data_IF_058232247309
#
_entry.id   IF_058232247309
#
_cell.length_a   1.000
_cell.length_b   1.000
_cell.length_c   1.000
_cell.angle_alpha   90.00
_cell.angle_beta   90.00
_cell.angle_gamma   90.00
#
_symmetry.space_group_name_H-M   'P 1'
#
loop_
_entity.id
_entity.type
_entity.pdbx_description
1 polymer ?
#
# COMPACT_ATOMS: atom_id res chain seq x y z
N UNK A 1 26.59 -6.45 -23.30
CA UNK A 1 25.52 -7.63 -22.46
C UNK A 1 24.91 -6.16 -22.29
N UNK A 2 23.52 -6.65 -22.20
CA UNK A 2 22.42 -5.52 -22.27
C UNK A 2 22.16 -5.25 -20.76
N UNK A 3 21.18 -4.67 -20.16
CA UNK A 3 21.06 -4.86 -18.89
C UNK A 3 19.93 -3.46 -18.56
N UNK A 4 18.74 -4.22 -18.22
CA UNK A 4 17.57 -3.87 -17.39
C UNK A 4 17.15 -3.36 -16.31
N UNK A 5 16.50 -2.28 -15.97
CA UNK A 5 15.97 -1.47 -14.97
C UNK A 5 14.36 -1.42 -15.10
N UNK A 6 13.58 -2.17 -13.77
CA UNK A 6 12.44 -1.83 -13.86
C UNK A 6 12.24 -0.76 -12.81
N UNK A 7 11.80 0.08 -13.29
CA UNK A 7 11.35 1.34 -12.45
C UNK A 7 9.83 1.76 -12.33
N UNK A 8 8.88 1.08 -13.13
CA UNK A 8 7.29 1.74 -13.45
C UNK A 8 6.34 2.19 -12.24
N UNK A 9 6.87 1.49 -11.21
CA UNK A 9 5.49 1.59 -9.97
C UNK A 9 5.26 0.54 -9.90
N UNK A 10 4.27 0.85 -8.49
CA UNK A 10 3.35 -0.25 -8.22
C UNK A 10 1.94 1.03 -7.74
N UNK A 11 2.09 1.86 -8.17
CA UNK A 11 0.17 2.37 -7.59
C UNK A 11 -0.13 3.07 -8.76
N UNK A 12 -0.34 2.43 -9.21
CA UNK A 12 -0.89 2.48 -10.88
C UNK A 12 -2.34 1.58 -10.86
N UNK A 13 -1.74 -0.25 -11.26
CA UNK A 13 -3.46 -0.50 -11.31
C UNK A 13 -3.91 -0.79 -9.32
N UNK A 14 -5.21 0.02 -9.82
CA UNK A 14 -6.26 -0.23 -8.50
C UNK A 14 -6.35 -1.55 -8.17
N UNK A 15 -6.66 -1.71 -6.97
CA UNK A 15 -6.86 -3.26 -6.43
C UNK A 15 -8.64 -3.10 -5.64
N UNK A 16 -9.47 -3.58 -6.67
CA UNK A 16 -11.14 -3.54 -6.43
C UNK A 16 -11.56 -4.77 -5.62
N UNK A 17 -11.50 -4.70 -4.41
CA UNK A 17 -11.72 -6.00 -4.13
C UNK A 17 -12.97 -6.79 -4.72
N UNK A 18 -12.95 -8.62 -4.95
CA UNK A 18 -14.52 -8.89 -5.13
C UNK A 18 -14.75 -9.25 -4.34
N UNK A 19 -15.89 -8.75 -3.86
CA UNK A 19 -16.59 -9.11 -3.11
C UNK A 19 -18.40 -9.60 -3.70
N UNK A 20 -19.11 -10.27 -3.08
CA UNK A 20 -20.38 -10.81 -3.64
C UNK A 20 -21.48 -9.81 -4.48
N UNK A 21 -22.24 -9.34 -5.27
CA UNK A 21 -22.80 -8.38 -5.62
C UNK A 21 -22.39 -6.92 -5.64
N UNK A 22 -20.91 -6.87 -5.68
CA UNK A 22 -20.48 -5.17 -5.95
C UNK A 22 -20.58 -5.12 -7.14
N UNK A 23 -19.86 -5.75 -8.07
CA UNK A 23 -20.13 -5.69 -9.28
C UNK A 23 -21.60 -4.87 -9.73
N UNK A 24 -22.39 -5.31 -9.56
CA UNK A 24 -24.14 -5.30 -9.75
C UNK A 24 -24.14 -4.40 -8.95
N UNK A 25 -23.62 -3.31 -7.53
CA UNK A 25 -24.06 -2.45 -7.05
C UNK A 25 -24.59 -1.15 -7.77
N UNK A 26 -25.63 -0.71 -7.11
CA UNK A 26 -26.81 0.36 -7.95
C UNK A 26 -26.10 1.53 -7.69
N UNK A 27 -25.03 1.70 -6.89
CA UNK A 27 -24.37 3.43 -6.87
C UNK A 27 -23.04 3.14 -7.46
N UNK A 28 -22.44 3.71 -6.78
CA UNK A 28 -21.27 4.25 -7.47
C UNK A 28 -19.81 3.65 -7.11
N UNK A 29 -19.13 3.41 -7.63
CA UNK A 29 -17.68 2.57 -7.11
C UNK A 29 -17.06 3.17 -7.61
N UNK A 30 -16.07 3.89 -6.68
CA UNK A 30 -14.85 4.61 -6.89
C UNK A 30 -13.29 4.36 -6.50
N UNK A 31 -12.30 4.52 -7.05
CA UNK A 31 -11.25 4.01 -6.07
C UNK A 31 -10.34 5.58 -6.25
N UNK A 32 -9.12 5.32 -4.71
CA UNK A 32 -8.79 6.25 -4.33
C UNK A 32 -7.64 6.77 -5.76
N UNK A 33 -7.24 6.04 -6.38
CA UNK A 33 -6.81 6.43 -7.32
C UNK A 33 -7.50 7.74 -8.29
N UNK A 34 -8.47 7.81 -8.48
CA UNK A 34 -9.22 8.58 -8.77
C UNK A 34 -9.71 9.74 -8.01
N UNK A 35 -9.81 9.93 -6.60
CA UNK A 35 -10.26 10.81 -5.65
C UNK A 35 -9.10 12.20 -6.06
N UNK A 36 -9.88 13.39 -6.43
CA UNK A 36 -9.16 13.99 -6.44
C UNK A 36 -9.83 15.54 -5.33
N UNK A 37 -10.69 15.75 -4.85
CA UNK A 37 -11.49 16.71 -4.36
C UNK A 37 -12.67 15.52 -3.48
N UNK A 38 -13.23 16.51 -2.10
CA UNK A 38 -14.84 16.36 -1.53
C UNK A 38 -16.07 16.43 -2.11
N UNK A 39 -15.68 17.79 -3.08
CA UNK A 39 -16.51 18.30 -3.77
C UNK A 39 -17.78 17.26 -4.48
N UNK A 40 -16.71 16.00 -5.39
CA UNK A 40 -17.01 14.89 -5.73
C UNK A 40 -18.11 14.10 -5.11
N UNK A 41 -18.47 14.46 -3.83
CA UNK A 41 -19.44 13.54 -2.55
C UNK A 41 -20.41 14.41 -2.55
N UNK A 42 -20.45 15.57 -2.53
CA UNK A 42 -21.32 17.07 -2.07
C UNK A 42 -22.44 16.19 -1.89
N UNK A 43 -23.10 15.94 -0.37
CA UNK A 43 -24.32 15.51 -0.25
C UNK A 43 -24.65 14.08 -0.76
N UNK A 44 -23.89 13.58 -0.40
CA UNK A 44 -23.75 12.13 -0.55
C UNK A 44 -23.42 11.23 0.71
N UNK A 45 -24.43 9.84 0.67
CA UNK A 45 -23.64 9.31 1.94
C UNK A 45 -21.95 8.14 1.20
N UNK A 46 -20.99 8.71 1.89
CA UNK A 46 -19.71 7.71 1.44
C UNK A 46 -19.88 6.45 2.33
N UNK A 47 -19.46 5.18 1.95
CA UNK A 47 -18.36 4.10 2.37
C UNK A 47 -16.65 4.30 1.95
N UNK A 48 -16.19 4.15 2.68
CA UNK A 48 -14.59 4.41 2.59
C UNK A 48 -14.14 3.16 3.06
N UNK A 49 -13.77 2.42 2.05
CA UNK A 49 -12.95 0.58 2.43
C UNK A 49 -12.08 0.45 2.72
N UNK A 50 -10.94 0.82 3.26
CA UNK A 50 -9.54 0.74 4.03
C UNK A 50 -9.47 1.79 5.35
N UNK A 51 -8.19 1.90 5.75
CA UNK A 51 -7.87 2.36 7.09
C UNK A 51 -6.40 2.85 6.85
N UNK A 52 -5.63 2.43 5.87
CA UNK A 52 -4.47 2.71 5.50
C UNK A 52 -4.25 4.24 5.22
N UNK A 53 -2.81 5.20 5.33
CA UNK A 53 -2.98 6.12 4.97
C UNK A 53 -4.29 6.70 3.88
N UNK A 54 -4.23 6.09 2.46
CA UNK A 54 -5.00 6.62 1.76
C UNK A 54 -6.68 7.07 2.10
N UNK A 55 -7.11 5.81 2.94
CA UNK A 55 -8.06 5.50 3.72
C UNK A 55 -8.70 6.75 4.70
N UNK A 56 -7.75 6.97 5.55
CA UNK A 56 -7.35 7.85 6.58
C UNK A 56 -7.89 9.50 5.96
N UNK A 57 -6.78 9.87 5.23
CA UNK A 57 -6.57 10.84 4.70
C UNK A 57 -8.10 11.04 3.92
N UNK A 58 -8.98 10.55 2.95
CA UNK A 58 -9.87 10.83 2.39
C UNK A 58 -11.27 11.11 3.01
N UNK A 59 -10.88 10.04 4.56
CA UNK A 59 -11.88 10.42 5.20
C UNK A 59 -11.78 11.81 6.23
N UNK A 60 -10.54 12.59 6.16
CA UNK A 60 -10.61 13.44 6.99
C UNK A 60 -10.98 14.40 6.40
N UNK A 61 -10.28 14.48 4.34
CA UNK A 61 -10.42 15.02 3.61
C UNK A 61 -11.93 15.74 3.54
N UNK A 62 -12.80 14.15 3.54
CA UNK A 62 -14.42 14.66 3.35
C UNK A 62 -14.88 15.45 4.61
N UNK A 63 -14.35 15.03 5.78
CA UNK A 63 -14.96 15.25 7.41
C UNK A 63 -14.71 16.86 7.82
N UNK A 64 -13.00 17.58 7.36
CA UNK A 64 -12.57 18.99 7.27
C UNK A 64 -13.58 19.54 6.26
N UNK A 65 -15.21 19.96 6.46
CA UNK A 65 -15.85 20.24 5.65
C UNK A 65 -15.64 22.11 6.48
N UNK A 66 -15.07 22.48 5.49
CA UNK A 66 -14.95 24.10 5.73
C UNK A 66 -16.29 24.82 4.84
N UNK A 67 -16.98 23.93 4.10
CA UNK A 67 -17.67 24.96 3.12
C UNK A 67 -19.11 24.82 3.40
N UNK A 68 -19.80 24.19 4.29
CA UNK A 68 -21.19 23.93 4.55
C UNK A 68 -21.25 25.36 5.36
N UNK A 69 -21.32 26.61 5.05
CA UNK A 69 -21.46 27.60 6.06
C UNK A 69 -23.05 28.41 6.00
N UNK A 70 -23.68 27.41 5.41
CA UNK A 70 -25.16 27.80 5.69
C UNK A 70 -26.06 26.49 5.18
N UNK A 71 -27.82 26.79 5.39
CA UNK A 71 -28.67 25.59 5.38
C UNK A 71 -28.79 25.31 3.88
N UNK A 72 -28.08 26.42 2.90
CA UNK A 72 -28.27 26.11 1.62
C UNK A 72 -27.08 25.71 0.57
N UNK A 73 -25.97 25.39 1.31
CA UNK A 73 -25.12 24.70 0.83
C UNK A 73 -24.66 22.94 1.84
N UNK A 74 -25.28 22.33 0.70
CA UNK A 74 -25.33 20.88 1.85
C UNK A 74 -23.66 20.28 2.07
N UNK A 75 -23.64 20.00 3.18
CA UNK A 75 -22.36 19.24 3.97
C UNK A 75 -21.55 18.12 2.39
N UNK A 76 -20.25 18.15 2.57
CA UNK A 76 -19.60 17.74 1.88
C UNK A 76 -19.85 15.95 1.50
N UNK A 77 -20.17 15.30 2.69
CA UNK A 77 -20.95 14.28 2.83
C UNK A 77 -21.95 14.21 3.89
N UNK A 78 -23.39 13.88 3.56
CA UNK A 78 -24.31 13.17 4.27
C UNK A 78 -23.83 12.35 5.88
N UNK A 79 -23.55 11.11 5.08
CA UNK A 79 -22.85 10.03 6.03
C UNK A 79 -21.47 9.87 5.74
N UNK A 80 -20.58 9.74 6.61
CA UNK A 80 -19.37 9.19 6.07
C UNK A 80 -18.82 7.54 6.81
N UNK A 81 -18.54 6.46 6.30
CA UNK A 81 -18.60 5.17 6.73
C UNK A 81 -16.92 5.04 6.57
N UNK A 82 -16.23 4.21 7.40
CA UNK A 82 -14.94 4.17 7.00
C UNK A 82 -14.98 2.39 7.56
N UNK A 83 -15.06 1.52 6.35
CA UNK A 83 -15.36 -0.05 7.06
C UNK A 83 -14.03 -0.74 6.75
N UNK A 84 -13.58 -0.96 8.04
CA UNK A 84 -11.84 -1.58 9.01
C UNK A 84 -11.90 -3.05 9.16
N UNK A 85 -10.90 -3.63 8.75
CA UNK A 85 -10.43 -4.90 8.60
C UNK A 85 -10.31 -4.93 10.32
N UNK A 86 -10.85 -5.93 11.06
CA UNK A 86 -10.43 -6.40 12.91
C UNK A 86 -9.35 -5.92 13.14
N UNK A 87 -8.35 -6.60 12.23
CA UNK A 87 -6.81 -6.43 12.40
C UNK A 87 -6.00 -5.45 12.08
N UNK A 88 -6.75 -4.13 11.13
CA UNK A 88 -6.20 -3.36 11.21
C UNK A 88 -6.92 -2.16 11.98
N UNK A 89 -7.91 -2.17 13.02
CA UNK A 89 -8.64 -1.12 13.93
C UNK A 89 -7.21 -0.71 14.73
N UNK A 90 -6.92 0.38 14.21
CA UNK A 90 -6.03 1.01 15.58
C UNK A 90 -5.85 0.42 17.09
N UNK A 91 -5.09 0.09 17.44
CA UNK A 91 -4.89 0.05 18.77
C UNK A 91 -5.99 1.41 20.03
N UNK A 92 -5.79 1.09 20.93
CA UNK A 92 -6.56 1.89 21.81
C UNK A 92 -5.32 2.81 22.24
N UNK A 93 -5.85 4.21 21.77
CA UNK A 93 -4.82 5.22 22.13
C UNK A 93 -3.47 5.59 20.99
N UNK A 94 -3.66 4.66 20.18
CA UNK A 94 -2.85 5.31 18.32
C UNK A 94 -3.64 6.24 17.77
N UNK A 95 -5.03 6.02 17.80
CA UNK A 95 -6.09 6.88 17.35
C UNK A 95 -5.70 8.73 17.47
N UNK A 96 -5.20 8.78 18.31
CA UNK A 96 -5.26 10.42 19.01
C UNK A 96 -6.64 10.39 19.90
N UNK A 97 -7.28 9.83 20.46
CA UNK A 97 -8.60 9.50 20.86
C UNK A 97 -8.10 10.52 22.31
N UNK A 98 -6.94 10.79 23.04
CA UNK A 98 -6.69 12.05 23.78
C UNK A 98 -6.23 13.33 22.89
N UNK A 99 -7.26 14.41 22.90
CA UNK A 99 -7.43 15.52 22.69
C UNK A 99 -6.19 16.27 22.96
N UNK A 100 -5.73 16.11 24.08
CA UNK A 100 -4.82 16.96 24.52
C UNK A 100 -3.17 16.62 24.08
N UNK A 101 -2.99 15.25 23.91
CA UNK A 101 -1.73 15.00 22.61
C UNK A 101 -1.91 15.59 20.76
N UNK A 102 -3.24 15.31 20.45
CA UNK A 102 -3.96 15.02 19.24
C UNK A 102 -5.12 16.49 18.78
N UNK A 103 -5.12 17.42 19.45
CA UNK A 103 -5.85 18.13 18.89
C UNK A 103 -6.93 18.64 17.80
N UNK A 104 -6.04 17.78 16.89
CA UNK A 104 -6.91 17.93 15.30
C UNK A 104 -7.38 16.69 14.66
N UNK A 105 -7.28 15.59 15.62
CA UNK A 105 -8.68 14.79 15.64
C UNK A 105 -9.87 14.75 15.67
N UNK A 106 -10.69 15.78 15.91
CA UNK A 106 -12.27 15.51 16.38
C UNK A 106 -13.18 15.84 15.03
N UNK A 107 -12.22 15.67 13.59
CA UNK A 107 -12.83 15.38 12.27
C UNK A 107 -13.64 13.67 12.64
N UNK A 108 -12.73 13.10 13.19
CA UNK A 108 -13.10 11.48 13.44
C UNK A 108 -14.77 10.94 13.92
N UNK A 109 -15.40 12.38 14.57
CA UNK A 109 -16.44 12.16 15.29
C UNK A 109 -17.91 12.22 14.18
N UNK A 110 -17.20 12.67 12.84
CA UNK A 110 -17.78 12.91 11.66
C UNK A 110 -17.96 11.30 10.86
N UNK A 111 -17.21 10.51 11.72
CA UNK A 111 -16.65 9.20 10.44
C UNK A 111 -16.75 7.93 11.34
N UNK A 112 -18.37 7.53 10.84
CA UNK A 112 -18.96 6.17 11.74
C UNK A 112 -17.81 4.77 10.91
N UNK A 113 -17.09 4.46 12.10
CA UNK A 113 -16.10 3.22 11.64
C UNK A 113 -16.76 1.99 11.90
N UNK A 114 -17.02 1.07 10.94
CA UNK A 114 -17.68 -0.29 10.34
C UNK A 114 -16.53 -1.46 10.41
N UNK A 115 -17.54 -2.34 9.88
CA UNK A 115 -16.64 -3.78 10.09
C UNK A 115 -16.80 -3.66 8.28
N UNK A 116 -16.22 -4.99 8.13
CA UNK A 116 -15.59 -5.39 6.29
C UNK A 116 -16.92 -5.66 5.64
N UNK A 117 -17.45 -5.07 4.63
CA UNK A 117 -18.11 -5.33 3.69
C UNK A 117 -17.54 -6.96 3.19
N UNK A 118 -19.39 -7.60 3.89
CA UNK A 118 -19.41 -8.94 3.63
C UNK A 118 -19.80 -9.32 2.10
N UNK A 119 -21.13 -8.72 1.51
CA UNK A 119 -21.66 -8.95 0.27
C UNK A 119 -22.23 -7.56 -0.03
N UNK A 120 -22.58 -7.13 -0.93
CA UNK A 120 -23.90 -6.05 -1.64
C UNK A 120 -24.70 -6.60 -2.39
N UNK A 121 -26.00 -6.47 -2.47
CA UNK A 121 -28.04 -6.66 -2.76
C UNK A 121 -28.49 -5.39 -3.14
N UNK A 122 -28.72 -5.34 -4.42
CA UNK A 122 -28.63 -3.55 -4.58
C UNK A 122 -28.49 -2.39 -4.29
N UNK A 123 -28.96 -1.76 -3.39
CA UNK A 123 -28.55 -0.69 -2.58
C UNK A 123 -28.21 -0.88 -1.65
N UNK A 124 -28.02 -2.04 -1.06
CA UNK A 124 -28.00 -2.72 0.37
C UNK A 124 -26.58 -3.00 0.53
N UNK A 125 -25.76 -2.64 1.63
CA UNK A 125 -24.22 -2.70 1.82
C UNK A 125 -24.59 -3.73 3.16
N UNK A 126 -23.92 -4.95 2.97
CA UNK A 126 -24.38 -5.88 4.20
C UNK A 126 -22.89 -6.07 4.53
N UNK A 127 -22.62 -5.62 6.16
CA UNK A 127 -21.43 -5.53 6.92
C UNK A 127 -21.37 -7.12 7.75
N UNK A 128 -20.16 -7.20 7.97
CA UNK A 128 -19.76 -8.68 9.03
C UNK A 128 -20.05 -7.73 10.06
N UNK A 129 -20.95 -9.16 11.31
CA UNK A 129 -21.76 -8.98 12.37
C UNK A 129 -23.29 -8.42 11.81
N UNK A 130 -23.66 -8.86 11.06
CA UNK A 130 -25.03 -8.72 10.18
C UNK A 130 -25.77 -7.10 10.36
N UNK A 131 -24.94 -6.11 10.50
CA UNK A 131 -25.23 -4.94 10.33
C UNK A 131 -25.62 -4.26 8.90
N UNK A 132 -26.92 -3.92 8.34
CA UNK A 132 -27.01 -3.62 7.01
C UNK A 132 -27.14 -1.93 6.85
N UNK A 133 -25.85 -1.34 5.76
CA UNK A 133 -26.19 0.29 5.51
C UNK A 133 -26.93 0.23 4.33
N UNK A 134 -27.99 1.17 4.19
CA UNK A 134 -28.71 1.38 2.99
C UNK A 134 -28.62 3.37 2.81
N UNK A 135 -28.96 3.55 0.99
CA UNK A 135 -28.68 4.50 0.97
C UNK A 135 -27.40 4.76 0.63
N UNK A 136 -26.12 3.58 0.61
CA UNK A 136 -24.70 4.53 0.20
C UNK A 136 -25.23 4.78 -1.38
N UNK A 137 -24.10 6.05 -1.63
CA UNK A 137 -24.23 6.60 -2.80
C UNK A 137 -23.06 5.98 -2.93
N UNK A 138 -21.68 5.82 -2.41
CA UNK A 138 -20.49 6.24 -3.25
C UNK A 138 -19.63 4.91 -2.60
N UNK A 139 -19.41 3.39 -2.51
CA UNK A 139 -18.61 2.81 -2.03
C UNK A 139 -16.77 3.84 -2.47
N UNK A 140 -16.48 3.63 -1.70
CA UNK A 140 -15.00 4.26 -2.47
C UNK A 140 -13.81 3.33 -2.21
N UNK A 141 -13.10 2.13 -2.62
CA UNK A 141 -12.03 1.45 -2.10
C UNK A 141 -10.72 2.31 -1.79
N UNK A 142 -10.50 1.94 -1.03
CA UNK A 142 -8.82 3.06 -0.24
C UNK A 142 -8.10 1.69 -0.29
N UNK A 143 -8.41 0.57 -1.05
CA UNK A 143 -7.40 -0.78 -0.90
C UNK A 143 -6.41 -1.17 -1.31
N UNK A 144 -5.54 -0.28 -2.45
CA UNK A 144 -4.19 0.03 -2.33
C UNK A 144 -4.26 -0.78 -4.06
N UNK A 145 -2.91 -1.19 -4.10
CA UNK A 145 -2.80 -1.36 -5.51
C UNK A 145 -2.45 -2.38 -5.98
N UNK A 146 -2.18 -3.21 -7.14
CA UNK A 146 -1.27 -4.33 -7.57
C UNK A 146 -0.19 -4.14 -8.46
N UNK A 147 0.74 -4.85 -8.12
CA UNK A 147 1.91 -4.63 -9.41
C UNK A 147 1.53 -5.36 -10.32
N UNK A 148 2.18 -4.41 -11.69
CA UNK A 148 1.98 -4.78 -13.23
C UNK A 148 3.06 -4.89 -13.86
N UNK A 149 3.33 -5.34 -14.27
CA UNK A 149 4.62 -5.68 -15.67
C UNK A 149 4.23 -5.88 -17.12
N UNK A 150 2.77 -5.12 -17.87
CA UNK A 150 2.38 -5.48 -18.97
C UNK A 150 2.89 -5.62 -20.43
N UNK A 151 4.63 -5.23 -20.27
CA UNK A 151 5.27 -5.32 -20.92
C UNK A 151 6.23 -6.79 -20.37
N UNK A 152 5.99 -7.46 -19.83
CA UNK A 152 6.59 -8.91 -19.69
C UNK A 152 5.41 -10.13 -20.58
N UNK A 153 5.59 -10.75 -21.51
CA UNK A 153 4.92 -11.99 -21.68
C UNK A 153 5.15 -13.17 -20.79
N UNK A 154 3.94 -13.55 -20.09
CA UNK A 154 4.33 -14.55 -19.45
C UNK A 154 3.75 -15.77 -19.76
N UNK A 155 3.78 -15.73 -21.24
CA UNK A 155 3.31 -16.92 -21.72
C UNK A 155 5.18 -17.42 -22.59
N UNK A 156 6.10 -16.65 -22.53
CA UNK A 156 7.57 -16.52 -22.99
C UNK A 156 8.33 -16.95 -22.02
N UNK A 157 9.29 -17.78 -22.19
CA UNK A 157 10.69 -17.86 -21.40
C UNK A 157 11.51 -15.95 -21.32
N UNK A 158 11.91 -15.98 -20.01
CA UNK A 158 12.00 -16.83 -19.24
C UNK A 158 10.63 -16.78 -17.87
N UNK A 159 9.47 -16.33 -18.52
CA UNK A 159 8.53 -16.35 -17.59
C UNK A 159 7.30 -17.31 -17.56
N UNK A 160 7.37 -18.16 -18.45
CA UNK A 160 6.72 -19.33 -18.42
C UNK A 160 6.92 -20.42 -17.42
N UNK A 161 8.26 -20.23 -17.17
CA UNK A 161 8.40 -21.15 -16.04
C UNK A 161 8.70 -20.66 -14.92
N UNK A 162 9.30 -19.66 -14.84
CA UNK A 162 9.48 -18.42 -13.83
C UNK A 162 8.74 -16.90 -13.80
N UNK A 163 7.74 -17.33 -13.34
CA UNK A 163 6.72 -16.18 -13.75
C UNK A 163 7.07 -15.03 -12.56
N UNK A 164 7.11 -13.93 -13.59
CA UNK A 164 7.24 -12.67 -12.35
C UNK A 164 6.30 -12.02 -11.26
N UNK A 165 4.96 -12.68 -11.84
CA UNK A 165 4.13 -12.08 -10.33
C UNK A 165 3.21 -13.34 -10.34
N UNK A 166 2.74 -13.39 -9.04
CA UNK A 166 1.84 -14.24 -8.16
C UNK A 166 0.77 -13.60 -7.52
N UNK A 167 -0.09 -14.10 -7.34
CA UNK A 167 -1.66 -13.74 -6.64
C UNK A 167 -0.94 -14.03 -5.06
N UNK A 168 -1.32 -13.45 -4.35
CA UNK A 168 -1.05 -13.70 -2.61
C UNK A 168 -2.44 -14.78 -2.43
N UNK A 169 -2.28 -15.83 -1.52
CA UNK A 169 -3.26 -16.40 -0.82
C UNK A 169 -3.70 -15.73 0.58
N UNK A 170 -5.23 -16.42 0.24
CA UNK A 170 -5.78 -15.49 1.17
C UNK A 170 -5.20 -15.79 2.61
N UNK A 171 -4.77 -16.71 2.62
CA UNK A 171 -3.91 -16.32 4.11
C UNK A 171 -3.06 -15.38 4.46
N UNK A 172 -2.02 -15.33 3.27
CA UNK A 172 -1.09 -14.27 3.54
C UNK A 172 -1.88 -12.83 3.49
N UNK A 173 -2.97 -12.67 2.62
CA UNK A 173 -3.38 -11.84 2.81
C UNK A 173 -4.32 -11.29 3.55
N UNK A 174 -4.48 -12.51 5.00
CA UNK A 174 -4.83 -11.84 6.19
C UNK A 174 -3.46 -11.91 7.60
N UNK A 175 -2.83 -12.41 7.00
CA UNK A 175 -1.53 -11.84 7.74
C UNK A 175 -0.56 -11.05 7.63
N UNK A 176 -0.67 -10.41 6.66
CA UNK A 176 -0.10 -9.01 5.85
C UNK A 176 -0.81 -8.14 5.25
N UNK A 177 -0.40 -6.73 5.55
CA UNK A 177 -1.19 -5.26 4.87
C UNK A 177 -0.83 -5.32 3.47
N UNK A 178 -0.05 -6.64 2.86
CA UNK A 178 0.56 -6.59 1.72
C UNK A 178 -0.76 -6.96 0.53
N UNK A 179 -0.12 -6.17 -0.82
CA UNK A 179 -1.28 -6.15 -1.93
C UNK A 179 -1.45 -7.54 -2.08
N UNK A 180 -2.58 -7.97 -3.23
CA UNK A 180 -3.44 -9.30 -3.08
C UNK A 180 -2.41 -9.51 -4.90
N UNK A 181 -1.57 -9.34 -5.01
CA UNK A 181 -0.39 -9.62 -5.81
C UNK A 181 1.43 -9.55 -5.41
N UNK A 182 2.25 -10.26 -5.93
CA UNK A 182 3.38 -9.66 -5.62
C UNK A 182 4.75 -10.31 -6.53
N UNK A 183 5.75 -9.74 -6.94
CA UNK A 183 6.84 -10.44 -7.72
C UNK A 183 7.34 -11.21 -6.69
N UNK A 184 7.68 -12.41 -7.81
CA UNK A 184 8.73 -13.49 -6.99
C UNK A 184 9.63 -13.61 -8.17
N UNK A 185 10.68 -14.85 -7.68
CA UNK A 185 11.67 -15.02 -8.30
C UNK A 185 12.86 -14.27 -8.51
N UNK A 186 12.61 -13.43 -7.13
CA UNK A 186 13.60 -12.37 -7.02
C UNK A 186 14.65 -13.34 -6.30
N UNK A 187 15.81 -12.51 -6.42
CA UNK A 187 16.91 -13.25 -5.17
C UNK A 187 16.90 -12.37 -3.97
N UNK A 188 17.88 -13.01 -2.62
CA UNK A 188 17.49 -12.94 -1.62
C UNK A 188 17.55 -11.05 -0.67
N UNK A 189 17.23 -10.01 -1.95
CA UNK A 189 17.64 -9.01 -1.81
C UNK A 189 16.58 -8.29 -2.48
N UNK A 190 15.55 -9.10 -3.18
CA UNK A 190 14.62 -8.18 -3.64
C UNK A 190 14.86 -7.30 -4.67
N UNK A 191 16.16 -7.84 -5.52
CA UNK A 191 16.60 -6.61 -6.40
C UNK A 191 16.25 -7.24 -7.70
N UNK A 192 17.20 -8.41 -7.76
CA UNK A 192 17.14 -9.18 -9.42
C UNK A 192 16.69 -9.93 -9.85
N UNK A 193 16.34 -10.24 -10.74
CA UNK A 193 15.19 -11.63 -11.45
C UNK A 193 16.28 -12.79 -11.26
N UNK A 194 16.08 -13.74 -10.17
CA UNK A 194 17.08 -14.86 -10.67
C UNK A 194 17.14 -15.59 -11.83
N UNK A 195 16.43 -16.14 -12.61
CA UNK A 195 16.68 -16.50 -13.93
C UNK A 195 17.36 -15.52 -14.63
N UNK A 196 17.18 -14.56 -14.50
CA UNK A 196 18.24 -13.42 -15.34
C UNK A 196 18.48 -12.50 -14.91
N UNK A 197 19.38 -12.21 -14.02
CA UNK A 197 20.12 -11.26 -13.30
C UNK A 197 20.39 -9.62 -14.13
N UNK A 198 20.33 -9.74 -15.21
CA UNK A 198 20.04 -8.85 -16.17
C UNK A 198 19.62 -7.43 -16.18
N UNK A 199 17.82 -8.58 -15.71
CA UNK A 199 16.89 -7.75 -15.29
C UNK A 199 16.92 -7.37 -13.55
N UNK A 200 16.88 -6.31 -13.01
CA UNK A 200 16.31 -5.55 -12.07
C UNK A 200 15.26 -4.55 -11.51
N UNK A 201 14.89 -4.80 -10.48
CA UNK A 201 14.05 -3.76 -9.86
C UNK A 201 14.45 -2.88 -9.16
N UNK A 202 13.60 -1.54 -9.11
CA UNK A 202 13.85 -0.26 -8.10
C UNK A 202 12.51 -0.18 -7.65
N UNK A 203 12.34 0.02 -6.37
CA UNK A 203 10.84 0.66 -5.74
C UNK A 203 9.45 -0.51 -5.70
N UNK A 204 10.30 -1.89 -5.19
CA UNK A 204 8.92 -2.59 -5.15
C UNK A 204 8.79 -2.76 -3.38
N UNK A 205 9.91 -2.00 -2.94
CA UNK A 205 8.93 -2.51 -1.37
C UNK A 205 8.18 -1.25 -0.88
N UNK A 206 7.57 -1.33 0.10
CA UNK A 206 6.48 -0.63 1.12
C UNK A 206 6.58 -0.25 2.08
N UNK A 207 6.13 0.50 2.52
CA UNK A 207 6.46 0.76 4.04
C UNK A 207 7.77 1.62 4.20
N UNK A 208 8.08 2.05 3.31
CA UNK A 208 9.48 2.76 3.12
C UNK A 208 9.35 4.42 2.94
N UNK A 209 10.59 4.96 3.07
CA UNK A 209 10.80 6.34 2.43
C UNK A 209 11.70 6.08 0.82
N UNK A 210 10.62 6.22 -0.10
CA UNK A 210 10.65 6.07 -0.82
C UNK A 210 12.31 6.60 -1.69
N UNK A 211 12.51 8.15 -1.74
CA UNK A 211 13.73 8.36 -2.35
C UNK A 211 15.18 8.11 -1.77
N UNK A 212 15.46 7.83 -0.46
CA UNK A 212 16.68 7.50 -0.56
C UNK A 212 16.60 6.01 -0.10
N UNK A 213 15.75 5.03 -0.72
CA UNK A 213 15.42 3.21 -0.81
C UNK A 213 16.10 3.60 -2.12
N UNK A 214 15.56 4.15 -3.14
CA UNK A 214 15.52 4.06 -4.61
C UNK A 214 16.97 4.51 -5.02
N UNK A 215 17.42 5.97 -4.50
CA UNK A 215 18.82 6.43 -5.01
C UNK A 215 20.19 4.97 -4.43
N UNK A 216 19.74 4.20 -2.81
CA UNK A 216 20.48 3.63 -2.79
C UNK A 216 20.20 1.90 -3.47
N UNK A 217 19.24 2.11 -3.44
CA UNK A 217 19.09 0.60 -4.91
C UNK A 217 19.78 0.74 -6.11
N UNK A 218 19.68 1.77 -6.82
CA UNK A 218 20.45 2.47 -8.12
C UNK A 218 21.39 2.39 -7.83
N UNK A 219 22.33 2.87 -6.71
CA UNK A 219 23.80 2.52 -6.52
C UNK A 219 24.42 0.76 -6.75
N UNK A 220 23.81 0.40 -5.64
CA UNK A 220 23.73 -1.08 -5.68
C UNK A 220 23.78 -1.70 -7.01
N UNK A 221 22.66 -1.04 -7.95
CA UNK A 221 22.62 -2.06 -9.26
C UNK A 221 23.61 -1.78 -9.71
N UNK A 222 23.84 -0.27 -9.93
CA UNK A 222 24.80 0.60 -10.86
C UNK A 222 26.42 -0.10 -11.01
N UNK A 223 26.58 -0.44 -9.59
CA UNK A 223 28.26 -1.31 -9.06
C UNK A 223 28.09 -2.54 -9.78
N UNK A 224 27.17 -3.18 -9.33
CA UNK A 224 27.05 -4.80 -9.70
C UNK A 224 27.25 -4.94 -11.24
N UNK A 225 26.22 -3.88 -12.09
CA UNK A 225 25.92 -3.92 -13.40
C UNK A 225 27.75 -3.40 -14.38
N UNK A 226 28.46 -2.39 -13.47
CA UNK A 226 29.39 -1.97 -14.18
C UNK A 226 30.97 -2.94 -13.96
N UNK A 227 30.61 -3.72 -12.82
CA UNK A 227 31.18 -4.84 -12.54
C UNK A 227 31.28 -6.10 -13.05
N UNK A 228 29.90 -6.09 -13.86
CA UNK A 228 30.03 -7.58 -14.61
C UNK A 228 29.40 -8.41 -13.38
N UNK A 229 29.32 -8.18 -12.03
CA UNK A 229 29.03 -9.18 -11.02
C UNK A 229 28.31 -8.75 -10.20
N UNK A 230 27.69 -9.57 -9.07
CA UNK A 230 26.63 -9.74 -7.99
C UNK A 230 27.60 -10.07 -7.03
N UNK A 231 28.24 -9.21 -6.28
CA UNK A 231 29.03 -9.80 -4.79
C UNK A 231 27.58 -10.21 -3.99
N UNK A 232 28.61 -11.49 -3.32
CA UNK A 232 27.72 -11.56 -1.90
C UNK A 232 26.70 -11.04 -1.10
N UNK A 233 25.42 -10.87 -1.02
CA UNK A 233 24.90 -9.74 -0.19
C UNK A 233 24.23 -10.18 0.98
N UNK A 234 24.31 -9.80 2.23
CA UNK A 234 23.11 -10.16 2.98
C UNK A 234 21.66 -10.49 2.68
N UNK A 235 21.16 -11.28 2.97
CA UNK A 235 19.77 -11.62 2.72
C UNK A 235 18.44 -9.94 3.50
N UNK A 236 17.99 -9.87 2.80
CA UNK A 236 17.31 -9.02 3.22
C UNK A 236 16.40 -9.01 4.42
N UNK A 237 16.75 -7.98 5.63
CA UNK A 237 16.05 -8.18 6.87
C UNK A 237 14.63 -7.56 6.52
N UNK A 238 13.17 -8.69 7.34
CA UNK A 238 12.06 -7.99 7.12
C UNK A 238 11.44 -8.71 8.12
N UNK A 239 10.61 -7.53 8.69
CA UNK A 239 9.44 -7.71 9.85
C UNK A 239 9.18 -9.25 9.80
N UNK A 240 8.23 -9.47 8.59
CA UNK A 240 7.50 -10.56 8.16
C UNK A 240 8.20 -12.02 7.53
N UNK A 241 7.69 -13.38 8.54
CA UNK A 241 7.84 -14.40 7.88
C UNK A 241 7.02 -14.45 6.61
N UNK A 242 6.48 -13.95 6.30
CA UNK A 242 5.82 -14.61 4.88
C UNK A 242 6.88 -14.51 3.99
N UNK A 243 7.10 -15.60 3.24
CA UNK A 243 8.10 -15.35 1.55
C UNK A 243 7.44 -14.49 0.71
N UNK A 244 8.62 -13.72 0.17
CA UNK A 244 8.37 -12.37 -0.03
C UNK A 244 7.67 -11.36 -0.23
N UNK A 245 7.15 -10.99 1.26
CA UNK A 245 6.38 -9.90 1.42
C UNK A 245 7.25 -8.99 1.35
N UNK A 246 6.78 -7.53 0.77
CA UNK A 246 7.71 -6.79 -0.03
C UNK A 246 7.61 -5.03 1.22
N UNK A 247 6.69 -5.22 2.39
CA UNK A 247 6.87 -4.85 3.45
C UNK A 247 7.75 -4.68 4.50
N UNK A 248 8.73 -3.78 3.81
CA UNK A 248 9.92 -3.52 5.07
C UNK A 248 9.69 -1.69 6.01
N UNK A 249 9.93 -2.36 6.99
CA UNK A 249 9.19 -1.21 8.17
C UNK A 249 10.63 -0.26 8.67
N UNK A 250 10.45 0.38 9.65
CA UNK A 250 10.99 1.12 10.00
C UNK A 250 12.02 0.27 11.11
N UNK A 251 13.19 0.01 11.12
CA UNK A 251 14.23 0.87 10.69
C UNK A 251 15.05 0.08 9.27
N UNK A 252 14.39 -1.11 8.99
CA UNK A 252 15.14 -2.00 8.24
C UNK A 252 15.12 -1.80 7.44
N UNK A 253 14.44 -0.92 6.14
CA UNK A 253 14.51 -0.12 4.69
C UNK A 253 16.15 0.56 5.03
N UNK A 254 16.63 1.20 6.35
CA UNK A 254 17.89 1.87 6.14
C UNK A 254 18.92 0.56 6.27
N UNK A 255 18.80 -0.09 7.64
CA UNK A 255 19.53 -1.07 7.84
C UNK A 255 20.29 -2.05 6.20
N UNK A 256 19.41 -2.53 5.79
CA UNK A 256 19.10 -3.75 4.64
C UNK A 256 20.38 -2.79 3.88
N UNK A 257 19.97 -1.74 3.28
CA UNK A 257 20.86 -0.98 1.89
C UNK A 257 21.96 0.21 3.03
N UNK A 258 22.23 0.17 4.01
CA UNK A 258 23.69 0.29 4.68
C UNK A 258 24.35 -0.76 4.28
N UNK A 259 23.90 -2.18 4.89
CA UNK A 259 24.89 -3.24 4.83
C UNK A 259 25.12 -3.49 3.10
N UNK A 260 24.06 -3.52 2.24
CA UNK A 260 24.59 -3.43 1.07
C UNK A 260 25.56 -2.67 0.25
N UNK A 261 25.47 -1.31 0.55
CA UNK A 261 26.53 -0.46 0.40
C UNK A 261 27.37 -1.17 0.93
N UNK A 262 27.74 -1.07 1.92
CA UNK A 262 29.09 -1.61 2.84
C UNK A 262 29.82 -2.74 1.72
N UNK A 263 28.86 -3.49 1.71
CA UNK A 263 29.31 -4.44 1.08
C UNK A 263 29.85 -4.83 -0.08
N UNK A 264 30.00 -3.47 -0.79
CA UNK A 264 30.12 -3.42 -2.44
C UNK A 264 31.20 -2.25 -2.35
N UNK A 265 31.69 -1.58 -0.72
CA UNK A 265 32.48 -0.59 -0.69
C UNK A 265 32.09 1.00 -0.86
N UNK A 266 30.44 1.02 -1.25
CA UNK A 266 30.37 2.55 -1.72
C UNK A 266 29.89 3.40 -0.86
N UNK A 267 29.98 2.77 0.54
CA UNK A 267 30.32 3.86 1.79
C UNK A 267 31.27 3.32 3.18
N UNK A 268 31.79 4.19 3.62
CA UNK A 268 32.78 3.34 4.74
C UNK A 268 32.51 3.03 5.27
N UNK A 269 32.94 2.01 6.41
CA UNK A 269 32.73 1.81 7.72
C UNK A 269 32.37 2.34 8.67
N UNK A 270 32.75 3.92 8.70
CA UNK A 270 33.36 4.29 9.75
C UNK A 270 32.01 5.71 9.99
N UNK A 271 31.15 5.91 9.49
CA UNK A 271 29.50 6.23 9.72
C UNK A 271 29.11 5.83 10.90
N UNK A 272 29.80 5.71 12.14
CA UNK A 272 28.60 5.91 13.39
C UNK A 272 28.00 6.39 13.58
N UNK A 273 26.69 6.68 13.80
CA UNK A 273 25.40 7.51 14.07
C UNK A 273 26.27 8.92 15.34
N UNK A 274 26.28 9.75 14.72
CA UNK A 274 26.51 10.78 16.61
C UNK A 274 25.45 10.61 17.26
N UNK A 275 26.15 10.36 18.48
CA UNK A 275 25.17 9.63 19.69
C UNK A 275 25.59 8.71 20.01
N UNK A 276 26.57 7.29 19.51
CA UNK A 276 27.07 6.26 20.30
C UNK A 276 28.28 6.25 20.88
N UNK A 277 28.50 7.19 21.82
CA UNK A 277 29.41 6.91 22.79
C UNK A 277 28.94 7.00 24.14
N UNK A 278 29.10 6.12 25.42
CA UNK A 278 28.41 5.72 26.36
C UNK A 278 28.71 7.39 27.48
#
# INVERSE_FOLDING_TARGET
>A
MSVTVITNGHFNVPYVPSLPGLRSYQGQILHSRWWRNPRSVRGKNIIIVGSHASGTDIARDIALDDEATDAQTPKLARKIYQSVREKDKPRPNDQGDDQSLYPNTKWRDQVETVPEIERVEGDLVYLKGGKVLSGIDVILCATGYLYSYPFFSPDKAPFDSHPLIRSSTQEERRLSAGPANRPINLDETDTFYVPDKTLAFIGLHRFVNPLPLFERSARLIAHCYINGSIPPLPPLKRDSDIPGDLNIGHPQEFENQDEWLKAIGDVSASLSRPGQSM
#
